data_IF_186414504857
#
_entry.id   IF_186414504857
#
_cell.length_a   1.000
_cell.length_b   1.000
_cell.length_c   1.000
_cell.angle_alpha   90.00
_cell.angle_beta   90.00
_cell.angle_gamma   90.00
#
_symmetry.space_group_name_H-M   'P 1'
#
loop_
_entity.id
_entity.type
_entity.pdbx_description
1 polymer ?
#
# COMPACT_ATOMS: atom_id res chain seq x y z
N UNK A 1 -11.46 -10.00 -13.66
CA UNK A 1 -10.21 -9.56 -14.33
C UNK A 1 -10.29 -8.55 -13.09
N UNK A 2 -9.30 -9.14 -12.25
CA UNK A 2 -8.93 -8.08 -11.01
C UNK A 2 -7.97 -7.25 -11.21
N UNK A 3 -7.92 -5.97 -10.81
CA UNK A 3 -6.63 -4.99 -11.29
C UNK A 3 -5.74 -4.60 -9.99
N UNK A 4 -4.39 -4.70 -10.14
CA UNK A 4 -3.71 -3.88 -9.06
C UNK A 4 -3.25 -2.44 -9.64
N UNK A 5 -3.92 -1.73 -8.70
CA UNK A 5 -3.32 -0.26 -8.69
C UNK A 5 -2.46 0.14 -8.26
N UNK A 6 -0.96 0.57 -8.91
CA UNK A 6 0.14 0.97 -8.19
C UNK A 6 0.80 2.19 -8.80
N UNK A 7 0.91 2.97 -8.34
CA UNK A 7 2.28 2.74 -6.98
C UNK A 7 1.42 4.17 -5.76
N UNK A 8 1.01 3.91 -4.63
CA UNK A 8 0.94 4.68 -3.57
C UNK A 8 2.65 4.74 -2.80
N UNK A 9 2.83 6.06 -2.64
CA UNK A 9 4.51 5.88 -1.82
C UNK A 9 4.15 7.11 -1.05
N UNK A 10 4.88 7.63 -0.48
CA UNK A 10 4.91 9.10 0.65
C UNK A 10 5.26 9.80 -0.40
N UNK A 11 4.50 11.18 0.10
CA UNK A 11 4.42 12.54 -0.55
C UNK A 11 5.77 13.35 -0.35
N UNK A 12 5.96 14.55 -0.90
CA UNK A 12 6.81 15.70 -0.41
C UNK A 12 7.23 15.52 0.76
N UNK A 13 5.74 16.11 1.82
CA UNK A 13 6.04 16.00 3.23
C UNK A 13 6.13 14.52 3.87
N UNK A 14 6.54 14.37 3.49
CA UNK A 14 6.85 12.83 4.12
C UNK A 14 5.76 11.63 4.40
N UNK A 15 5.53 11.49 5.87
CA UNK A 15 4.27 9.79 6.18
C UNK A 15 3.42 10.58 5.81
N UNK A 16 3.09 10.94 4.18
CA UNK A 16 1.54 10.97 4.08
C UNK A 16 1.42 10.44 2.76
N UNK A 17 0.61 9.75 2.33
CA UNK A 17 0.10 8.95 0.97
C UNK A 17 -0.26 9.62 0.04
N UNK A 18 0.86 9.31 -1.25
CA UNK A 18 1.25 9.94 -2.40
C UNK A 18 1.16 9.12 -3.54
N UNK A 19 0.45 9.03 -4.92
CA UNK A 19 0.11 8.43 -6.00
C UNK A 19 1.57 8.80 -6.31
N UNK A 20 2.41 7.84 -6.57
CA UNK A 20 3.92 7.97 -7.46
C UNK A 20 4.56 9.31 -6.84
N UNK A 21 4.40 9.93 -5.85
CA UNK A 21 4.57 11.18 -5.30
C UNK A 21 4.33 12.55 -5.95
N UNK A 22 3.80 12.48 -7.26
CA UNK A 22 3.24 13.28 -7.42
C UNK A 22 1.49 13.94 -7.27
N UNK A 23 0.41 13.24 -6.71
CA UNK A 23 -0.94 13.62 -6.10
C UNK A 23 -0.96 13.10 -5.50
N UNK A 24 -1.67 14.23 -4.58
CA UNK A 24 -2.32 13.34 -3.30
C UNK A 24 -3.67 12.91 -3.80
N UNK A 25 -4.19 12.01 -2.34
CA UNK A 25 -5.34 11.08 -3.00
C UNK A 25 -6.50 11.69 -3.22
N UNK A 26 -6.37 13.18 -2.80
CA UNK A 26 -7.53 14.00 -2.98
C UNK A 26 -7.50 14.94 -4.46
N UNK A 27 -6.28 15.26 -4.83
CA UNK A 27 -6.01 15.74 -6.11
C UNK A 27 -5.84 14.66 -7.28
N UNK A 28 -5.85 13.08 -7.01
CA UNK A 28 -5.85 12.00 -8.03
C UNK A 28 -7.50 11.69 -7.71
N UNK A 29 -8.24 12.13 -6.90
CA UNK A 29 -10.00 11.83 -6.91
C UNK A 29 -10.08 13.37 -8.02
N UNK A 30 -9.97 14.45 -7.92
CA UNK A 30 -9.88 15.66 -8.44
C UNK A 30 -9.76 15.51 -10.11
N UNK A 31 -8.00 15.23 -10.39
CA UNK A 31 -7.52 15.48 -11.47
C UNK A 31 -7.36 14.27 -12.22
N UNK A 32 -7.48 12.96 -11.69
CA UNK A 32 -7.49 12.00 -12.52
C UNK A 32 -8.68 11.00 -12.31
N UNK A 33 -9.59 11.81 -11.90
CA UNK A 33 -11.26 10.91 -11.65
C UNK A 33 -11.18 9.56 -10.90
N UNK A 34 -9.71 9.34 -9.99
CA UNK A 34 -9.74 8.12 -9.80
C UNK A 34 -10.88 7.46 -8.48
N UNK A 35 -11.18 8.14 -7.56
CA UNK A 35 -12.07 7.53 -7.03
C UNK A 35 -13.46 6.83 -7.74
N UNK A 36 -13.60 7.50 -9.05
CA UNK A 36 -15.16 7.44 -9.54
C UNK A 36 -14.23 5.86 -10.22
N UNK A 37 -13.45 5.93 -10.78
CA UNK A 37 -12.78 5.02 -11.57
C UNK A 37 -12.64 3.45 -10.90
N UNK A 38 -12.16 3.62 -9.66
CA UNK A 38 -11.87 2.79 -8.68
C UNK A 38 -13.87 2.08 -8.05
N UNK A 39 -14.64 2.98 -8.27
CA UNK A 39 -15.99 2.57 -7.75
C UNK A 39 -16.56 1.88 -9.13
N UNK A 40 -16.36 1.86 -10.46
CA UNK A 40 -16.89 1.88 -11.25
C UNK A 40 -16.46 0.13 -11.55
N UNK A 41 -15.12 -0.12 -11.60
CA UNK A 41 -14.66 -1.66 -11.07
C UNK A 41 -15.08 -2.24 -10.22
N UNK A 42 -15.02 -1.70 -9.03
CA UNK A 42 -15.68 -2.51 -7.80
C UNK A 42 -17.23 -2.44 -8.21
N UNK A 43 -18.41 -1.92 -8.88
CA UNK A 43 -18.99 -2.24 -9.40
C UNK A 43 -19.72 -3.09 -10.39
N UNK A 44 -18.49 -3.27 -11.08
CA UNK A 44 -18.14 -4.49 -12.16
C UNK A 44 -18.14 -6.07 -11.68
N UNK A 45 -18.31 -6.06 -9.88
CA UNK A 45 -17.88 -7.65 -9.39
C UNK A 45 -16.50 -7.72 -9.62
N UNK A 46 -15.39 -6.63 -9.39
CA UNK A 46 -14.30 -6.75 -9.81
C UNK A 46 -13.09 -6.45 -8.55
N UNK A 47 -11.78 -7.21 -8.11
CA UNK A 47 -11.15 -6.36 -7.26
C UNK A 47 -10.51 -5.87 -7.51
N UNK A 48 -10.14 -4.38 -6.93
CA UNK A 48 -9.33 -3.47 -7.13
C UNK A 48 -8.17 -3.95 -5.84
N UNK A 49 -7.02 -4.09 -6.11
CA UNK A 49 -5.60 -4.20 -5.16
C UNK A 49 -5.44 -2.45 -5.31
N UNK A 50 -4.76 -2.19 -3.82
CA UNK A 50 -4.33 -0.63 -4.14
C UNK A 50 -2.80 -1.76 -3.66
N UNK A 51 -2.22 -1.00 -4.54
CA UNK A 51 -0.02 -1.32 -4.19
C UNK A 51 0.53 -0.25 -3.47
N UNK A 52 1.37 -0.41 -2.57
CA UNK A 52 1.98 0.24 -1.95
C UNK A 52 3.15 -0.02 -2.18
N UNK A 53 4.41 1.14 -2.63
CA UNK A 53 5.85 0.70 -2.65
C UNK A 53 5.89 0.97 -4.35
N UNK A 54 6.85 0.15 -4.27
CA UNK A 54 7.18 -0.36 -5.51
C UNK A 54 8.73 0.57 -6.02
N UNK A 55 9.69 0.19 -7.20
CA UNK A 55 10.91 0.51 -7.50
C UNK A 55 11.22 2.44 -6.89
N UNK A 56 9.96 2.93 -7.77
CA UNK A 56 10.31 4.61 -7.48
C UNK A 56 9.45 5.43 -6.46
N UNK A 57 10.18 6.29 -5.83
CA UNK A 57 9.52 7.25 -4.84
C UNK A 57 10.04 6.33 -3.47
N UNK A 58 9.69 7.25 -2.50
CA UNK A 58 10.18 6.97 -0.83
C UNK A 58 8.92 6.15 -0.56
N UNK A 59 9.24 4.73 0.20
CA UNK A 59 8.09 3.76 1.01
C UNK A 59 7.86 4.79 2.09
N UNK A 60 6.82 4.69 2.30
CA UNK A 60 5.46 5.34 3.62
C UNK A 60 6.35 4.54 4.55
N UNK A 61 6.28 3.23 4.98
CA UNK A 61 7.19 2.50 6.11
C UNK A 61 8.73 3.00 6.48
N UNK A 62 9.19 3.30 5.40
CA UNK A 62 10.61 4.16 5.74
C UNK A 62 10.57 6.00 6.55
N UNK A 63 9.61 6.65 5.62
CA UNK A 63 9.27 7.83 6.42
C UNK A 63 8.02 7.99 7.26
N UNK A 64 7.44 6.76 7.32
CA UNK A 64 6.97 7.26 9.02
C UNK A 64 7.81 6.50 10.05
N UNK A 65 7.52 7.41 11.45
CA UNK A 65 8.36 7.07 12.41
C UNK A 65 7.99 6.12 13.32
N UNK A 66 6.60 5.52 13.05
CA UNK A 66 6.11 4.63 14.12
C UNK A 66 5.28 3.92 13.13
N UNK A 67 4.86 2.84 13.69
CA UNK A 67 4.13 1.76 13.42
C UNK A 67 2.68 2.25 13.41
N UNK A 68 2.43 3.03 14.21
CA UNK A 68 0.82 3.46 14.48
C UNK A 68 0.82 4.71 13.41
N UNK A 69 1.91 5.39 13.36
CA UNK A 69 1.87 6.55 12.02
C UNK A 69 1.33 5.75 10.99
N UNK A 70 2.34 4.86 10.44
CA UNK A 70 2.19 4.02 9.01
C UNK A 70 0.70 3.19 9.01
N UNK A 71 0.31 2.46 9.96
CA UNK A 71 -1.06 2.25 9.59
C UNK A 71 -2.34 3.12 9.54
N UNK A 72 -2.19 4.48 9.95
CA UNK A 72 -2.83 5.78 9.72
C UNK A 72 -2.94 5.99 8.35
N UNK A 73 -1.79 5.95 7.36
CA UNK A 73 -1.59 6.08 6.19
C UNK A 73 -2.05 4.86 5.48
N UNK A 74 -1.93 3.79 5.94
CA UNK A 74 -2.51 2.76 5.03
C UNK A 74 -3.97 2.50 5.34
N UNK A 75 -4.59 2.78 6.63
CA UNK A 75 -6.24 2.80 6.45
C UNK A 75 -6.32 3.90 6.01
N UNK A 76 -6.34 5.06 6.20
CA UNK A 76 -6.70 6.05 5.18
C UNK A 76 -6.85 5.89 4.12
N UNK A 77 -6.39 5.16 3.28
CA UNK A 77 -6.04 5.05 1.58
C UNK A 77 -6.83 3.61 1.77
N UNK A 78 -6.59 2.53 2.24
CA UNK A 78 -7.62 1.55 2.59
C UNK A 78 -9.28 1.78 2.22
N UNK A 79 -9.72 2.93 3.16
CA UNK A 79 -11.02 3.45 3.82
C UNK A 79 -11.62 4.48 2.36
N UNK A 80 -10.44 5.32 2.05
CA UNK A 80 -11.14 5.99 0.95
C UNK A 80 -11.38 5.60 -0.12
N UNK A 81 -10.82 4.31 -0.26
CA UNK A 81 -11.41 3.43 -1.55
C UNK A 81 -12.08 2.26 -1.30
N UNK A 82 -12.36 2.07 -0.18
CA UNK A 82 -13.27 0.68 0.72
C UNK A 82 -12.60 -0.42 -0.11
N UNK A 83 -11.41 -0.60 -0.56
CA UNK A 83 -10.95 -1.72 -1.09
C UNK A 83 -10.85 -2.49 0.34
N UNK A 84 -11.10 -4.49 -0.19
CA UNK A 84 -10.35 -5.15 0.66
C UNK A 84 -9.46 -5.89 0.49
N UNK A 85 -8.28 -5.37 0.19
CA UNK A 85 -7.14 -5.80 -1.09
C UNK A 85 -5.87 -4.75 -1.33
N UNK A 86 -4.67 -5.19 -0.36
CA UNK A 86 -3.36 -4.27 -0.90
C UNK A 86 -2.65 -5.62 -0.99
N UNK A 87 -1.29 -4.73 -1.57
CA UNK A 87 -0.53 -5.42 -2.08
C UNK A 87 1.02 -4.44 -1.82
N UNK A 88 1.74 -5.06 -1.07
CA UNK A 88 2.98 -3.96 -0.53
C UNK A 88 4.39 -5.20 -1.48
N UNK A 89 4.61 -3.69 -1.80
CA UNK A 89 6.01 -4.13 -3.58
C UNK A 89 7.30 -3.38 -2.71
N UNK A 90 7.49 -4.44 -2.59
CA UNK A 90 8.79 -3.95 -1.67
C UNK A 90 10.20 -4.17 -2.61
N UNK A 91 10.97 -3.01 -2.67
CA UNK A 91 12.23 -3.18 -3.72
C UNK A 91 13.17 -2.42 -3.20
N UNK A 92 14.71 -2.73 -3.84
CA UNK A 92 15.48 -1.83 -3.67
C UNK A 92 15.87 -1.54 -1.92
N UNK A 93 16.18 -0.44 -1.94
CA UNK A 93 16.66 -0.33 -0.12
C UNK A 93 15.87 -0.55 1.09
N UNK A 94 14.45 -0.11 0.31
CA UNK A 94 13.53 -0.75 1.22
C UNK A 94 13.39 -2.42 1.75
N UNK A 95 14.12 -3.49 0.93
CA UNK A 95 14.31 -4.63 0.81
C UNK A 95 15.15 -4.91 2.97
N UNK A 96 16.25 -4.00 2.66
CA UNK A 96 17.09 -4.22 3.66
C UNK A 96 16.91 -3.38 4.98
N UNK A 97 15.86 -2.58 4.95
CA UNK A 97 15.54 -1.43 6.03
C UNK A 97 14.86 -2.53 7.28
N UNK A 98 15.13 -2.99 8.15
CA UNK A 98 14.36 -3.80 8.99
C UNK A 98 13.57 -2.87 10.13
N UNK A 99 13.84 -1.91 10.34
CA UNK A 99 13.54 -1.48 10.92
C UNK A 99 11.90 -1.09 10.00
N UNK A 100 11.94 -0.28 9.01
CA UNK A 100 10.85 -0.48 7.88
C UNK A 100 10.13 -1.66 8.07
N UNK A 101 10.46 -2.51 7.67
CA UNK A 101 9.61 -3.66 7.57
C UNK A 101 9.52 -4.54 9.07
N UNK A 102 9.98 -3.98 9.99
CA UNK A 102 9.10 -4.32 11.29
C UNK A 102 7.68 -3.23 11.21
N UNK A 103 8.21 -2.26 11.97
CA UNK A 103 6.90 -1.56 11.29
C UNK A 103 5.48 -1.71 10.43
N UNK A 104 6.43 -2.09 9.11
CA UNK A 104 4.95 -2.43 8.02
C UNK A 104 4.21 -3.80 8.68
N UNK A 105 5.40 -4.47 9.19
CA UNK A 105 4.66 -6.05 9.63
C UNK A 105 3.50 -5.84 10.76
N UNK A 106 4.09 -5.08 11.66
CA UNK A 106 3.03 -4.40 13.03
C UNK A 106 1.72 -3.64 12.32
N UNK A 107 1.70 -2.75 11.35
CA UNK A 107 1.02 -2.05 10.97
C UNK A 107 0.10 -2.73 9.83
N UNK A 108 0.17 -3.94 9.20
CA UNK A 108 -0.22 -4.65 8.33
C UNK A 108 -1.20 -5.69 9.16
N UNK A 109 -0.51 -6.32 10.36
CA UNK A 109 -1.26 -7.14 11.21
C UNK A 109 -2.44 -6.56 11.98
N UNK A 110 -2.21 -5.43 12.84
CA UNK A 110 -3.43 -4.56 13.17
C UNK A 110 -4.80 -4.24 11.60
N UNK A 111 -4.28 -3.47 10.83
CA UNK A 111 -5.39 -3.45 9.96
C UNK A 111 -6.13 -4.94 9.88
N UNK A 112 -4.95 -6.18 9.25
CA UNK A 112 -5.91 -7.52 9.60
C UNK A 112 -6.64 -7.72 10.54
N UNK A 113 -6.47 -8.09 11.67
CA UNK A 113 -6.82 -7.87 12.96
C UNK A 113 -8.38 -6.90 13.26
N UNK A 114 -7.88 -6.00 12.97
CA UNK A 114 -9.26 -4.87 13.20
C UNK A 114 -10.21 -5.02 11.85
N UNK A 115 -10.04 -5.31 10.77
CA UNK A 115 -10.95 -5.76 9.70
C UNK A 115 -11.57 -7.41 10.16
N UNK A 116 -11.01 -7.85 10.84
CA UNK A 116 -11.67 -9.35 10.88
C UNK A 116 -12.63 -9.22 12.59
N UNK A 117 -12.31 -8.26 12.91
CA UNK A 117 -12.94 -7.66 14.79
C UNK A 117 -14.31 -7.49 13.76
N UNK A 118 -14.36 -6.58 13.08
CA UNK A 118 -15.15 -6.10 12.15
C UNK A 118 -16.37 -6.69 11.26
N UNK A 119 -16.23 -7.96 10.97
CA UNK A 119 -16.59 -9.27 10.59
C UNK A 119 -16.02 -8.80 9.04
N UNK A 120 -14.92 -8.39 8.52
CA UNK A 120 -14.83 -8.32 7.20
C UNK A 120 -13.43 -9.16 6.97
N UNK A 121 -12.91 -8.54 6.07
CA UNK A 121 -11.32 -9.55 5.88
C UNK A 121 -10.31 -8.40 4.98
N UNK A 122 -9.39 -8.85 4.81
CA UNK A 122 -8.14 -7.69 4.50
C UNK A 122 -7.32 -9.19 3.63
N UNK A 123 -7.74 -8.76 2.69
CA UNK A 123 -6.84 -10.11 1.44
C UNK A 123 -5.04 -9.00 1.44
N UNK A 124 -3.95 -9.57 2.00
CA UNK A 124 -2.37 -8.96 1.57
C UNK A 124 -1.59 -9.72 0.81
N UNK A 125 -1.06 -9.39 -0.68
CA UNK A 125 -0.03 -9.83 -0.66
C UNK A 125 1.31 -8.92 -0.46
N UNK A 126 2.68 -9.79 -0.91
CA UNK A 126 3.26 -8.91 -0.84
C UNK A 126 4.00 -9.52 -2.36
N UNK A 127 4.47 -8.33 -3.08
CA UNK A 127 5.53 -8.23 -4.17
C UNK A 127 7.02 -8.24 -4.18
N UNK A 128 7.77 -9.28 -4.13
CA UNK A 128 9.31 -8.98 -3.73
C UNK A 128 9.79 -9.17 -5.55
N UNK A 129 10.99 -8.79 -5.36
CA UNK A 129 12.06 -8.82 -6.34
C UNK A 129 12.25 -10.66 -6.07
N UNK A 130 12.97 -11.20 -7.40
CA UNK A 130 13.32 -12.19 -7.21
C UNK A 130 14.79 -12.92 -8.05
N UNK A 131 15.18 -13.42 -7.71
CA UNK A 131 16.70 -13.15 -9.19
C UNK A 131 16.19 -14.25 -10.07
N UNK A 132 17.47 -14.81 -10.59
CA UNK A 132 17.46 -16.40 -11.32
C UNK A 132 17.22 -17.38 -10.52
N UNK A 133 17.62 -17.33 -9.25
CA UNK A 133 18.08 -18.18 -8.05
C UNK A 133 16.78 -18.50 -7.54
N UNK A 134 15.87 -17.26 -7.40
CA UNK A 134 14.71 -16.99 -6.52
C UNK A 134 14.80 -16.34 -5.53
N UNK A 135 14.19 -16.30 -4.39
CA UNK A 135 13.99 -15.21 -3.77
C UNK A 135 15.08 -15.13 -3.55
N UNK A 136 15.55 -13.27 -3.01
CA UNK A 136 17.00 -13.16 -2.97
C UNK A 136 17.10 -13.13 -1.18
N UNK A 137 18.54 -13.22 -0.54
CA UNK A 137 18.45 -13.06 0.80
C UNK A 137 17.97 -11.26 1.38
N UNK A 138 17.80 -10.49 0.59
CA UNK A 138 17.47 -9.41 1.14
C UNK A 138 15.86 -9.12 1.44
N UNK A 139 15.60 -10.31 0.37
CA UNK A 139 14.09 -10.23 0.31
C UNK A 139 13.21 -11.38 1.17
N UNK A 140 13.73 -12.31 1.96
CA UNK A 140 13.75 -13.56 2.79
C UNK A 140 13.75 -12.83 4.74
#
# INVERSE_FOLDING_TARGET
MNVVLGFVVAGKDGCSPSWGGYYTPSQAASELDLDSRVAQVESSDRTVTVSFGGQKGSELARECASSTALYQQYASVINRYHVNSVDFDIEGSALEDSSANTRRAEAVARLVAERKADGGSLTVSLTLPVGREGMTSSAL
#
